data_IF_721250805289
#
_entry.id   IF_721250805289
#
_cell.length_a   1.000
_cell.length_b   1.000
_cell.length_c   1.000
_cell.angle_alpha   90.00
_cell.angle_beta   90.00
_cell.angle_gamma   90.00
#
_symmetry.space_group_name_H-M   'P 1'
#
loop_
_entity.id
_entity.type
_entity.pdbx_description
1 polymer ?
#
# COMPACT_ATOMS: atom_id res chain seq x y z
N UNK A 1 -22.71 41.11 -12.53
CA UNK A 1 -22.30 39.72 -11.74
C UNK A 1 -21.52 39.68 -11.29
N UNK A 2 -20.23 40.72 -10.37
CA UNK A 2 -19.81 40.77 -9.33
C UNK A 2 -18.47 40.18 -9.28
N UNK A 3 -17.43 40.71 -9.67
CA UNK A 3 -15.67 39.83 -9.29
C UNK A 3 -15.61 39.75 -7.59
N UNK A 4 -16.36 40.40 -6.82
CA UNK A 4 -15.96 39.98 -5.67
C UNK A 4 -17.04 38.86 -5.25
N UNK A 5 -18.32 38.11 -6.21
CA UNK A 5 -18.59 37.19 -5.89
C UNK A 5 -17.49 35.94 -6.80
N UNK A 6 -17.20 36.01 -7.78
CA UNK A 6 -15.89 35.17 -8.29
C UNK A 6 -14.84 35.01 -6.85
N UNK A 7 -14.15 36.19 -6.52
CA UNK A 7 -13.01 35.88 -5.72
C UNK A 7 -13.81 35.21 -4.44
N UNK A 8 -15.01 35.64 -3.86
CA UNK A 8 -15.07 34.55 -2.65
C UNK A 8 -15.38 33.39 -3.24
N UNK A 9 -15.83 33.40 -4.21
CA UNK A 9 -16.09 31.39 -4.72
C UNK A 9 -14.98 30.97 -4.78
N UNK A 10 -13.70 31.18 -5.28
CA UNK A 10 -12.74 30.44 -5.15
C UNK A 10 -11.96 30.49 -4.03
N UNK A 11 -12.01 31.44 -3.43
CA UNK A 11 -11.33 31.18 -1.59
C UNK A 11 -12.16 30.14 -1.16
N UNK A 12 -13.80 29.93 -1.18
CA UNK A 12 -14.46 28.66 -0.80
C UNK A 12 -14.03 27.80 -1.36
N UNK A 13 -13.64 27.37 -2.35
CA UNK A 13 -13.86 26.16 -3.17
C UNK A 13 -12.19 26.30 -3.29
N UNK A 14 -11.43 26.55 -3.04
CA UNK A 14 -9.90 26.44 -2.40
C UNK A 14 -9.57 25.81 -0.61
N UNK A 15 -10.21 26.55 0.17
CA UNK A 15 -10.69 25.99 1.44
C UNK A 15 -10.86 24.78 1.23
N UNK A 16 -12.31 24.30 0.64
CA UNK A 16 -12.98 22.80 0.35
C UNK A 16 -11.61 22.09 0.11
N UNK A 17 -11.14 22.33 -1.03
CA UNK A 17 -10.09 21.84 -1.83
C UNK A 17 -8.84 21.32 -0.87
N UNK A 18 -8.27 22.44 0.12
CA UNK A 18 -7.39 21.91 0.87
C UNK A 18 -7.52 20.76 1.82
N UNK A 19 -8.72 21.41 2.13
CA UNK A 19 -9.62 20.02 3.47
C UNK A 19 -9.67 19.00 2.93
N UNK A 20 -10.08 18.81 1.83
CA UNK A 20 -10.30 17.20 1.15
C UNK A 20 -8.85 16.77 1.06
N UNK A 21 -8.27 17.54 0.37
CA UNK A 21 -6.68 16.65 0.03
C UNK A 21 -6.15 16.42 2.20
N UNK A 22 -6.21 17.44 2.99
CA UNK A 22 -5.92 16.89 4.17
C UNK A 22 -6.27 15.64 4.77
N UNK A 23 -8.10 15.59 4.53
CA UNK A 23 -8.60 14.10 4.92
C UNK A 23 -8.12 13.28 3.85
N UNK A 24 -7.90 13.02 2.78
CA UNK A 24 -7.72 12.43 2.11
C UNK A 24 -6.08 11.66 2.23
N UNK A 25 -5.36 12.65 2.55
CA UNK A 25 -3.70 12.11 3.24
C UNK A 25 -4.01 11.54 4.43
N UNK A 26 -4.80 12.40 5.34
CA UNK A 26 -5.19 11.78 6.52
C UNK A 26 -5.41 10.00 6.88
N UNK A 27 -6.53 9.97 5.73
CA UNK A 27 -6.97 8.74 5.77
C UNK A 27 -6.18 7.35 5.14
N UNK A 28 -5.07 7.68 3.89
CA UNK A 28 -3.71 6.90 3.37
C UNK A 28 -3.12 6.90 4.68
N UNK A 29 -2.49 8.01 5.68
CA UNK A 29 -1.50 7.62 6.82
C UNK A 29 -2.37 6.66 7.76
N UNK A 30 -3.52 6.58 8.05
CA UNK A 30 -4.32 5.75 8.83
C UNK A 30 -4.38 4.34 8.05
N UNK A 31 -4.45 4.40 6.84
CA UNK A 31 -4.80 2.97 5.98
C UNK A 31 -3.10 2.35 5.78
N UNK A 32 -1.99 2.97 5.73
CA UNK A 32 -1.17 2.72 5.76
C UNK A 32 -0.56 1.79 7.33
N UNK A 33 -0.98 2.54 8.53
CA UNK A 33 -0.54 2.27 9.75
C UNK A 33 -1.23 1.29 9.78
N UNK A 34 -2.49 1.07 9.69
CA UNK A 34 -3.43 -0.53 10.10
C UNK A 34 -2.96 -1.81 9.13
N UNK A 35 -2.37 -1.59 7.88
CA UNK A 35 -1.71 -2.66 7.18
C UNK A 35 -0.14 -3.35 7.55
N UNK A 36 0.88 -1.98 7.99
CA UNK A 36 1.73 -2.37 8.67
C UNK A 36 1.37 -3.30 10.33
N UNK A 37 0.29 -2.61 11.07
CA UNK A 37 0.25 -3.39 12.13
C UNK A 37 -0.42 -4.90 11.57
N UNK A 38 -1.14 -4.70 10.97
CA UNK A 38 -1.47 -6.09 10.46
C UNK A 38 -0.21 -7.14 10.21
N UNK A 39 0.36 -6.51 9.82
CA UNK A 39 1.72 -7.00 8.65
C UNK A 39 2.81 -7.24 9.82
N UNK A 40 2.97 -6.86 11.27
CA UNK A 40 3.63 -6.71 12.34
C UNK A 40 3.37 -8.00 12.91
N UNK A 41 1.81 -7.86 13.25
CA UNK A 41 1.13 -9.11 14.49
C UNK A 41 0.62 -10.09 13.45
N UNK A 42 -0.29 -10.08 12.78
CA UNK A 42 -1.25 -10.82 11.82
C UNK A 42 -0.31 -12.27 11.02
N UNK A 43 0.39 -11.03 10.15
CA UNK A 43 1.42 -12.30 9.03
C UNK A 43 1.97 -13.07 9.68
N UNK A 44 2.88 -12.54 10.82
CA UNK A 44 3.98 -13.67 11.31
C UNK A 44 3.67 -14.63 12.27
N UNK A 45 2.38 -14.48 12.88
CA UNK A 45 1.57 -15.24 13.81
C UNK A 45 1.09 -16.17 12.32
N UNK A 46 -0.01 -15.80 11.52
CA UNK A 46 -0.01 -16.74 10.07
C UNK A 46 1.19 -17.62 9.66
N UNK A 47 2.45 -17.12 9.64
CA UNK A 47 3.53 -17.66 9.07
C UNK A 47 4.10 -18.44 9.83
N UNK A 48 3.75 -18.56 11.26
CA UNK A 48 4.25 -19.37 11.96
C UNK A 48 3.46 -20.76 12.48
N UNK A 49 2.32 -20.05 12.40
CA UNK A 49 1.09 -21.12 12.16
C UNK A 49 1.36 -22.43 11.48
N UNK A 50 0.90 -21.68 9.66
CA UNK A 50 1.02 -22.57 8.63
C UNK A 50 2.85 -22.94 8.45
N UNK A 51 3.96 -22.57 9.04
CA UNK A 51 5.11 -22.98 9.56
C UNK A 51 5.67 -24.67 10.40
N UNK A 52 4.37 -24.38 11.44
CA UNK A 52 4.12 -25.15 12.66
C UNK A 52 3.85 -25.96 12.22
N UNK A 53 2.47 -26.20 11.49
CA UNK A 53 1.87 -27.00 10.60
C UNK A 53 2.47 -27.96 9.21
N UNK A 54 3.69 -27.17 8.52
CA UNK A 54 4.53 -27.14 7.47
C UNK A 54 5.44 -28.46 8.62
N UNK A 55 5.83 -28.12 9.93
CA UNK A 55 7.02 -28.52 10.46
C UNK A 55 6.37 -29.76 11.64
N UNK A 56 5.31 -29.76 12.35
CA UNK A 56 4.64 -31.14 12.88
C UNK A 56 3.54 -31.57 12.66
N UNK A 57 2.55 -31.25 11.30
CA UNK A 57 1.67 -32.02 10.93
C UNK A 57 1.99 -32.21 9.10
N UNK A 58 2.69 -32.10 8.51
CA UNK A 58 3.19 -32.36 7.60
C UNK A 58 4.07 -33.42 7.20
N UNK A 59 3.24 -34.08 5.95
CA UNK A 59 4.27 -35.44 5.69
C UNK A 59 5.82 -35.23 5.35
N UNK A 60 6.20 -33.63 5.42
CA UNK A 60 7.91 -33.27 5.40
C UNK A 60 8.08 -33.71 6.59
N UNK A 61 7.86 -33.22 7.63
CA UNK A 61 8.08 -33.15 9.37
C UNK A 61 8.77 -35.21 9.54
N UNK A 62 7.14 -36.19 8.55
CA UNK A 62 7.33 -37.16 8.79
C UNK A 62 8.52 -37.76 7.95
N UNK A 63 8.77 -37.51 6.83
CA UNK A 63 9.92 -37.69 5.88
C UNK A 63 11.46 -37.46 6.42
N UNK A 64 11.47 -36.14 7.26
CA UNK A 64 12.76 -35.78 7.64
C UNK A 64 13.16 -36.80 9.01
N UNK A 65 11.99 -37.44 9.46
CA UNK A 65 12.20 -38.16 10.82
C UNK A 65 12.73 -39.62 9.90
N UNK A 66 12.09 -39.96 9.03
CA UNK A 66 12.22 -41.14 8.33
C UNK A 66 13.65 -41.28 7.83
N UNK A 67 14.16 -40.22 7.48
CA UNK A 67 15.08 -39.85 6.78
C UNK A 67 16.14 -39.67 7.65
N UNK A 68 16.29 -39.45 8.57
CA UNK A 68 16.73 -39.46 10.19
C UNK A 68 17.46 -40.33 10.69
N UNK A 69 16.18 -41.55 10.88
CA UNK A 69 16.26 -42.88 11.11
C UNK A 69 17.05 -43.60 10.05
N UNK A 70 16.75 -43.63 8.41
CA UNK A 70 17.68 -44.20 7.34
C UNK A 70 18.76 -44.06 7.26
N UNK A 71 19.33 -42.49 7.78
CA UNK A 71 20.88 -42.35 7.60
C UNK A 71 21.85 -43.05 8.84
N UNK A 72 20.76 -43.70 10.10
CA UNK A 72 21.35 -44.30 11.14
C UNK A 72 21.44 -45.77 10.97
N UNK A 73 20.49 -46.43 9.97
CA UNK A 73 20.53 -47.48 9.70
C UNK A 73 21.32 -47.92 8.01
N UNK A 74 21.90 -49.22 8.36
CA UNK A 74 22.75 -49.76 7.48
C UNK A 74 22.14 -50.56 6.21
N UNK A 75 20.79 -50.96 6.31
CA UNK A 75 20.46 -51.90 5.67
C UNK A 75 18.78 -51.56 5.20
N UNK A 76 18.52 -50.66 4.93
CA UNK A 76 17.39 -49.80 3.91
C UNK A 76 17.29 -49.78 2.71
N UNK A 77 15.87 -50.44 2.04
CA UNK A 77 15.86 -50.87 0.42
C UNK A 77 15.90 -49.39 0.27
N UNK A 78 16.96 -48.03 -0.08
CA UNK A 78 16.76 -47.59 -0.70
C UNK A 78 16.07 -47.04 -1.88
N UNK A 79 15.21 -47.87 -2.55
CA UNK A 79 15.00 -47.84 -4.17
C UNK A 79 13.75 -47.63 -3.84
N UNK A 80 12.91 -48.80 -3.13
CA UNK A 80 11.75 -47.97 -2.68
C UNK A 80 11.17 -46.98 -2.05
N UNK A 81 11.98 -45.97 -0.97
CA UNK A 81 11.95 -45.05 -0.51
C UNK A 81 12.28 -43.75 -1.62
N UNK A 82 13.04 -43.98 -2.51
CA UNK A 82 13.28 -43.08 -3.60
C UNK A 82 12.32 -43.15 -3.75
N UNK A 83 11.76 -44.16 -4.39
CA UNK A 83 10.39 -43.69 -5.51
C UNK A 83 8.82 -43.27 -4.31
N UNK A 84 8.79 -43.10 -3.04
CA UNK A 84 7.58 -42.69 -2.20
C UNK A 84 8.32 -41.44 -2.11
N UNK A 85 9.59 -41.04 -1.57
CA UNK A 85 9.78 -39.92 -2.04
C UNK A 85 9.67 -39.21 -3.62
N UNK A 86 9.62 -39.89 -4.52
CA UNK A 86 8.95 -38.66 -5.68
C UNK A 86 8.08 -38.46 -5.80
N UNK A 87 6.87 -39.51 -5.79
CA UNK A 87 5.49 -39.48 -5.32
C UNK A 87 4.68 -38.69 -4.08
N UNK A 88 5.70 -38.18 -2.99
CA UNK A 88 5.14 -37.41 -2.16
C UNK A 88 5.96 -35.74 -2.12
N UNK A 89 7.29 -35.97 -3.08
CA UNK A 89 7.03 -34.72 -3.52
C UNK A 89 6.37 -33.57 -4.29
N UNK A 90 5.46 -33.50 -4.54
CA UNK A 90 4.64 -32.57 -5.57
C UNK A 90 4.06 -31.89 -4.56
N UNK A 91 3.60 -32.65 -3.08
CA UNK A 91 2.48 -32.12 -1.77
C UNK A 91 3.58 -31.12 -1.20
N UNK A 92 4.89 -31.36 -1.38
CA UNK A 92 5.73 -30.63 -0.41
C UNK A 92 6.16 -29.35 -1.17
N UNK A 93 6.24 -29.49 -2.23
CA UNK A 93 6.03 -28.63 -3.67
C UNK A 93 5.33 -27.65 -3.07
N UNK A 94 4.38 -27.88 -3.25
CA UNK A 94 2.66 -27.06 -2.75
C UNK A 94 2.78 -25.86 -1.67
N UNK A 95 2.99 -26.78 -0.51
CA UNK A 95 3.49 -26.53 0.81
C UNK A 95 4.61 -25.26 0.94
N UNK A 96 5.43 -25.78 0.13
CA UNK A 96 6.31 -24.74 -0.29
C UNK A 96 6.15 -23.48 -0.86
N UNK A 97 5.11 -23.49 -1.78
CA UNK A 97 4.69 -22.26 -2.77
C UNK A 97 3.67 -21.63 -2.07
N UNK A 98 3.07 -22.23 -1.40
CA UNK A 98 1.92 -21.30 -0.27
C UNK A 98 2.59 -20.79 0.52
N UNK A 99 3.90 -21.17 1.33
CA UNK A 99 4.72 -20.00 2.05
C UNK A 99 5.58 -18.85 1.45
N UNK A 100 6.23 -18.95 0.38
CA UNK A 100 6.08 -18.14 -0.84
C UNK A 100 5.38 -17.21 -1.16
N UNK A 101 4.09 -17.85 -1.29
CA UNK A 101 3.09 -16.58 -1.87
C UNK A 101 2.65 -15.88 -0.69
N UNK A 102 2.66 -16.35 0.55
CA UNK A 102 2.66 -15.45 1.66
C UNK A 102 3.73 -14.80 2.00
N UNK A 103 5.10 -14.78 1.86
CA UNK A 103 6.14 -14.05 1.76
C UNK A 103 5.84 -12.71 0.74
N UNK A 104 5.40 -13.08 -0.51
CA UNK A 104 5.13 -12.22 -1.82
C UNK A 104 3.97 -10.96 -1.29
N UNK A 105 2.73 -11.91 -0.87
CA UNK A 105 2.02 -10.95 -0.47
C UNK A 105 2.59 -9.82 0.61
N UNK A 106 3.32 -10.48 1.67
CA UNK A 106 3.44 -9.57 2.83
C UNK A 106 4.59 -8.58 2.40
N UNK A 107 5.73 -8.96 1.15
CA UNK A 107 6.16 -7.72 0.58
C UNK A 107 5.48 -7.22 -0.18
N UNK A 108 4.43 -7.18 -0.55
CA UNK A 108 3.62 -6.42 -1.24
C UNK A 108 2.37 -5.11 -0.41
N UNK A 109 2.40 -6.08 0.63
CA UNK A 109 1.56 -5.39 1.41
C UNK A 109 2.72 -4.11 2.15
N UNK A 110 4.22 -4.34 2.70
CA UNK A 110 4.46 -3.41 3.06
C UNK A 110 5.28 -2.51 1.94
N UNK A 111 5.44 -3.02 0.73
CA UNK A 111 5.73 -1.44 -0.17
C UNK A 111 4.11 -0.87 -0.64
N UNK A 112 2.98 -1.50 -0.34
CA UNK A 112 1.69 -0.36 -0.31
C UNK A 112 1.75 0.41 0.44
N UNK A 113 2.30 -0.33 1.90
CA UNK A 113 1.91 0.85 2.99
C UNK A 113 2.70 1.88 2.77
N UNK A 114 4.07 1.51 2.36
CA UNK A 114 5.33 3.00 2.00
C UNK A 114 4.68 3.37 0.96
N UNK A 115 4.12 2.83 0.19
CA UNK A 115 3.84 4.30 -0.80
C UNK A 115 2.08 4.70 -0.33
N UNK A 116 1.47 4.42 0.16
CA UNK A 116 0.46 5.64 0.46
C UNK A 116 1.38 5.93 1.92
N UNK A 117 1.81 5.63 2.50
CA UNK A 117 2.75 6.75 3.52
C UNK A 117 3.33 7.90 2.50
N UNK A 118 3.98 7.88 1.57
CA UNK A 118 5.14 8.72 0.27
C UNK A 118 3.74 9.30 0.03
N UNK A 119 2.65 9.05 -0.50
CA UNK A 119 1.42 9.86 -1.30
C UNK A 119 0.70 10.37 -0.27
N UNK A 120 0.59 10.18 0.73
CA UNK A 120 -0.12 11.05 2.07
C UNK A 120 0.95 12.27 2.40
N UNK A 121 1.90 12.44 1.99
CA UNK A 121 2.76 13.32 2.14
C UNK A 121 3.23 14.41 1.45
N UNK A 122 2.66 13.49 -0.07
CA UNK A 122 2.99 14.71 -1.00
C UNK A 122 1.56 15.25 -1.22
N UNK A 123 0.39 14.83 -0.97
CA UNK A 123 -0.67 15.33 -0.72
C UNK A 123 -0.76 16.67 0.67
N UNK A 124 -0.16 16.75 1.74
CA UNK A 124 -0.03 17.73 2.49
C UNK A 124 1.23 18.52 1.61
N UNK A 125 2.00 18.23 1.17
CA UNK A 125 3.06 19.46 0.47
C UNK A 125 2.13 19.93 -0.59
N UNK A 126 1.37 19.46 -1.06
CA UNK A 126 0.44 19.78 -2.41
C UNK A 126 -0.33 20.74 -1.82
N UNK A 127 -0.87 20.63 -0.48
CA UNK A 127 -1.88 21.60 0.05
C UNK A 127 -1.13 22.47 0.80
N UNK A 128 -0.32 22.83 1.01
CA UNK A 128 0.52 23.92 1.56
C UNK A 128 0.91 25.01 0.40
N UNK A 129 1.18 24.06 -0.92
CA UNK A 129 1.65 25.06 -2.00
C UNK A 129 0.87 25.21 -2.19
N UNK A 130 -0.46 24.88 -2.73
CA UNK A 130 -1.55 25.81 -3.19
C UNK A 130 -2.20 26.58 -2.17
N UNK A 131 -1.65 26.65 -0.89
CA UNK A 131 -2.39 27.99 -0.24
C UNK A 131 -1.44 28.81 -0.03
N UNK A 132 -0.18 28.47 -0.70
CA UNK A 132 1.29 30.04 -0.78
C UNK A 132 0.67 30.32 -1.63
N UNK A 133 0.30 30.15 -3.09
CA UNK A 133 0.02 30.44 -4.57
C UNK A 133 -1.37 30.98 -4.37
N UNK A 134 -2.41 30.60 -3.62
CA UNK A 134 -3.86 31.88 -3.19
C UNK A 134 -2.98 33.19 -2.72
N UNK A 135 -2.00 33.00 -1.35
CA UNK A 135 -1.90 34.12 -0.44
C UNK A 135 -0.79 35.06 -1.23
N UNK A 136 -0.06 34.28 -2.64
CA UNK A 136 0.52 35.03 -3.55
C UNK A 136 -0.71 36.05 -4.59
N UNK A 137 -1.33 34.78 -4.98
CA UNK A 137 -2.60 35.24 -5.97
C UNK A 137 -3.00 36.49 -5.92
N UNK A 138 -3.46 36.51 -4.07
CA UNK A 138 -4.59 37.52 -3.63
C UNK A 138 -3.55 39.07 -3.39
N UNK A 139 -2.40 38.59 -2.92
CA UNK A 139 -0.96 40.10 -3.03
C UNK A 139 -1.52 40.67 -4.97
N UNK A 140 -0.87 39.28 -5.77
CA UNK A 140 -0.55 39.92 -6.77
C UNK A 140 -1.83 40.37 -7.71
N UNK A 141 -3.26 40.53 -7.51
CA UNK A 141 -4.76 40.92 -8.01
C UNK A 141 -4.57 42.18 -7.16
N UNK A 142 -4.54 42.56 -5.54
CA UNK A 142 -4.42 43.80 -5.07
C UNK A 142 -3.46 44.92 -5.54
N UNK A 143 -2.38 44.51 -5.86
CA UNK A 143 -1.08 45.35 -6.61
C UNK A 143 -1.36 45.65 -8.07
N UNK A 144 -1.86 44.38 -8.97
CA UNK A 144 -1.99 44.52 -9.84
C UNK A 144 -3.47 44.07 -10.58
N UNK A 145 -4.63 44.81 -10.87
CA UNK A 145 -5.38 44.31 -11.00
C UNK A 145 -5.92 43.28 -12.47
N UNK A 146 -5.14 44.65 -12.91
CA UNK A 146 -5.17 44.41 -14.69
C UNK A 146 -4.81 42.88 -15.60
N UNK A 147 -4.26 41.36 -14.01
CA UNK A 147 -3.88 40.51 -14.59
C UNK A 147 -4.91 39.67 -13.77
N UNK A 148 -5.97 40.28 -13.10
CA UNK A 148 -6.94 39.03 -12.51
C UNK A 148 -7.19 37.86 -13.07
N UNK A 149 -7.77 38.62 -14.89
CA UNK A 149 -8.50 37.31 -15.75
C UNK A 149 -7.07 36.48 -16.13
N UNK A 150 -5.65 36.43 -16.08
CA UNK A 150 -4.90 35.86 -16.31
C UNK A 150 -4.06 34.24 -15.35
N UNK A 151 -4.50 35.48 -14.11
CA UNK A 151 -4.07 34.52 -12.65
C UNK A 151 -4.95 33.36 -11.60
N UNK A 152 -6.40 33.45 -13.09
CA UNK A 152 -7.46 33.11 -12.62
C UNK A 152 -7.33 31.71 -13.32
N UNK A 153 -6.92 31.86 -14.87
CA UNK A 153 -6.84 30.58 -15.43
C UNK A 153 -5.51 29.98 -15.32
N UNK A 154 -4.49 30.42 -14.59
CA UNK A 154 -3.16 29.88 -14.34
C UNK A 154 -3.34 28.69 -12.62
N UNK A 155 -4.46 29.95 -11.90
CA UNK A 155 -4.87 28.92 -10.71
C UNK A 155 -5.51 27.58 -11.89
N UNK A 156 -6.51 27.69 -11.76
CA UNK A 156 -7.64 26.55 -12.87
C UNK A 156 -6.46 25.13 -13.04
N UNK A 157 -5.82 25.64 -13.59
CA UNK A 157 -4.58 25.02 -14.30
C UNK A 157 -3.56 24.19 -13.46
N UNK A 158 -3.55 24.62 -12.23
CA UNK A 158 -2.55 23.87 -11.17
C UNK A 158 -3.42 23.16 -10.73
N UNK A 159 -4.87 23.62 -10.28
CA UNK A 159 -5.75 22.64 -9.71
C UNK A 159 -6.20 21.20 -10.14
N UNK A 160 -6.55 21.59 -11.82
CA UNK A 160 -6.45 20.49 -12.76
C UNK A 160 -5.42 19.51 -12.23
N UNK A 161 -4.06 20.33 -12.85
CA UNK A 161 -2.74 19.31 -12.55
C UNK A 161 -2.72 18.43 -11.39
N UNK A 162 -3.47 19.09 -10.22
CA UNK A 162 -3.66 18.48 -8.77
C UNK A 162 -4.11 17.47 -8.68
N UNK A 163 -5.24 17.47 -9.78
CA UNK A 163 -6.51 16.19 -9.72
C UNK A 163 -5.71 14.84 -10.13
N UNK A 164 -4.97 14.71 -10.88
CA UNK A 164 -3.89 13.73 -11.48
C UNK A 164 -3.46 13.02 -10.15
N UNK A 165 -2.49 13.63 -9.54
CA UNK A 165 -2.19 13.09 -8.09
C UNK A 165 -3.42 12.52 -7.09
N UNK A 166 -4.50 13.20 -7.15
CA UNK A 166 -5.54 12.78 -6.48
C UNK A 166 -5.93 11.67 -6.88
N UNK A 167 -6.33 11.16 -7.88
CA UNK A 167 -6.69 9.96 -8.54
C UNK A 167 -5.61 8.90 -8.76
N UNK A 168 -4.42 9.65 -8.91
CA UNK A 168 -3.34 8.15 -8.36
C UNK A 168 -3.28 8.17 -7.40
N UNK A 169 -3.60 8.68 -6.55
CA UNK A 169 -3.80 8.31 -5.08
C UNK A 169 -4.92 7.56 -4.56
N UNK A 170 -5.82 8.16 -4.84
CA UNK A 170 -7.34 7.21 -5.10
C UNK A 170 -7.48 5.63 -5.55
N UNK A 171 -6.84 5.58 -6.30
CA UNK A 171 -6.19 3.96 -7.32
C UNK A 171 -5.28 3.01 -5.84
N UNK A 172 -4.19 3.80 -5.54
CA UNK A 172 -3.44 3.72 -4.80
C UNK A 172 -4.51 3.03 -3.63
N UNK A 173 -5.18 4.26 -3.11
CA UNK A 173 -6.32 3.54 -1.93
C UNK A 173 -6.86 2.57 -2.24
N UNK A 174 -7.22 2.78 -3.27
CA UNK A 174 -8.87 1.32 -3.57
C UNK A 174 -7.76 -0.03 -3.67
N UNK A 175 -6.52 -0.07 -4.09
CA UNK A 175 -6.05 -1.18 -4.34
C UNK A 175 -5.23 -1.86 -3.19
N UNK A 176 -5.37 -0.90 -2.53
CA UNK A 176 -5.07 -1.07 -0.53
C UNK A 176 -6.42 -2.29 0.11
N UNK A 177 -7.68 -2.05 0.13
CA UNK A 177 -8.72 -2.64 0.27
C UNK A 177 -8.73 -3.90 0.31
N UNK A 178 -8.02 -4.51 -1.02
CA UNK A 178 -8.48 -6.22 -1.32
C UNK A 178 -7.28 -6.74 0.14
N UNK A 179 -6.15 -5.91 0.34
CA UNK A 179 -5.61 -6.63 1.18
C UNK A 179 -6.01 -6.38 2.65
N UNK A 180 -6.43 -5.35 3.02
CA UNK A 180 -7.31 -5.29 4.11
C UNK A 180 -7.52 -6.56 4.63
N UNK A 181 -8.74 -7.18 3.59
CA UNK A 181 -9.73 -8.26 4.13
C UNK A 181 -8.55 -9.66 3.88
N UNK A 182 -7.47 -9.88 3.62
CA UNK A 182 -6.59 -10.60 4.11
C UNK A 182 -6.72 -10.98 5.44
#
# INVERSE_FOLDING_TARGET
MNEVLQSVGLVVFTICYIIFLLMVSNSMKRRAKLLRDKLKVEFPLKFLEKSVDFLSSSEFAELMNELSLITNLSKINKNSLISDFYSRSPMIEKELEDLLLLISITNRIDNLSKDLERKSRLMRIAGIFIFLDILALIIIIRYFPSVDNIMYFILIGIMIGLLFIIFESFVTYAHSERYMKI
#
